data_IF_418031742869
#
_entry.id   IF_418031742869
#
_cell.length_a   1.000
_cell.length_b   1.000
_cell.length_c   1.000
_cell.angle_alpha   90.00
_cell.angle_beta   90.00
_cell.angle_gamma   90.00
#
_symmetry.space_group_name_H-M   'P 1'
#
loop_
_entity.id
_entity.type
_entity.pdbx_description
1 polymer ?
#
# COMPACT_ATOMS: atom_id res chain seq x y z
N UNK A 1 15.13 -20.44 9.01
CA UNK A 1 16.12 -19.79 7.83
C UNK A 1 16.37 -18.57 8.90
N UNK A 2 15.55 -17.77 8.68
CA UNK A 2 15.95 -16.21 9.16
C UNK A 2 17.03 -16.20 10.79
N UNK A 3 16.94 -17.45 11.62
CA UNK A 3 18.15 -17.11 12.80
C UNK A 3 19.68 -17.24 11.75
N UNK A 4 20.00 -18.48 11.29
CA UNK A 4 21.01 -18.61 10.65
C UNK A 4 21.47 -17.12 9.46
N UNK A 5 20.65 -16.63 9.61
CA UNK A 5 20.90 -15.37 8.75
C UNK A 5 21.26 -14.31 9.95
N UNK A 6 20.79 -14.21 10.97
CA UNK A 6 21.47 -13.35 12.05
C UNK A 6 22.85 -13.96 12.48
N UNK A 7 22.77 -15.42 12.49
CA UNK A 7 24.72 -15.57 13.03
C UNK A 7 25.39 -15.06 11.80
N UNK A 8 25.18 -15.30 10.56
CA UNK A 8 26.03 -14.43 9.46
C UNK A 8 26.35 -13.28 9.46
N UNK A 9 25.12 -12.42 9.87
CA UNK A 9 25.32 -11.30 10.46
C UNK A 9 25.77 -10.70 11.11
N UNK A 10 26.00 -11.44 12.57
CA UNK A 10 26.66 -11.25 13.74
C UNK A 10 27.83 -11.41 13.33
N UNK A 11 28.02 -12.21 12.55
CA UNK A 11 29.12 -12.62 12.16
C UNK A 11 30.42 -11.63 10.96
N UNK A 12 30.16 -11.13 10.55
CA UNK A 12 30.00 -9.75 9.86
C UNK A 12 29.46 -9.85 7.77
N UNK A 13 29.09 -10.97 7.96
CA UNK A 13 28.46 -11.37 6.27
C UNK A 13 28.02 -10.58 6.02
N UNK A 14 27.66 -10.11 4.87
CA UNK A 14 26.43 -9.02 4.24
C UNK A 14 25.78 -9.88 3.29
N UNK A 15 24.39 -9.17 3.37
CA UNK A 15 23.61 -9.54 2.12
C UNK A 15 24.01 -9.26 1.05
N UNK A 16 24.28 -9.81 -0.06
CA UNK A 16 24.67 -9.21 -1.24
C UNK A 16 23.65 -8.10 -1.81
N UNK A 17 23.73 -6.59 -2.54
CA UNK A 17 23.74 -5.58 -3.02
C UNK A 17 22.65 -5.19 -1.46
N UNK A 18 23.36 -5.37 -0.74
CA UNK A 18 22.39 -4.76 0.85
C UNK A 18 23.16 -4.56 2.16
N UNK A 19 24.63 -3.84 1.42
CA UNK A 19 25.53 -4.23 2.28
C UNK A 19 25.37 -2.82 3.68
N UNK A 20 24.59 -1.66 2.90
CA UNK A 20 24.43 -0.60 3.98
C UNK A 20 23.09 -0.99 5.10
N UNK A 21 22.25 -1.56 4.99
CA UNK A 21 21.02 -2.26 5.24
C UNK A 21 22.08 -3.19 6.37
N UNK A 22 22.66 -4.05 5.71
CA UNK A 22 23.44 -5.27 6.65
C UNK A 22 24.16 -4.75 7.39
N UNK A 23 25.20 -3.44 7.36
CA UNK A 23 25.80 -2.58 8.09
C UNK A 23 24.93 -2.16 9.48
N UNK A 24 23.67 -1.29 9.16
CA UNK A 24 22.71 -1.36 10.49
C UNK A 24 22.23 -2.34 10.85
N UNK A 25 21.98 -3.71 10.33
CA UNK A 25 21.63 -4.65 11.21
C UNK A 25 21.80 -5.39 12.04
N UNK A 26 23.85 -5.64 11.83
CA UNK A 26 24.23 -6.19 12.30
C UNK A 26 24.55 -6.10 13.86
N UNK A 27 24.53 -4.78 14.91
CA UNK A 27 24.18 -4.22 15.98
C UNK A 27 23.55 -5.46 16.48
N UNK A 28 22.52 -5.04 15.68
CA UNK A 28 21.18 -6.06 15.86
C UNK A 28 20.95 -7.43 16.53
N UNK A 29 22.07 -8.23 14.95
CA UNK A 29 22.05 -9.53 15.25
C UNK A 29 23.04 -9.55 16.24
N UNK A 30 23.65 -9.33 16.59
CA UNK A 30 24.59 -9.20 18.13
C UNK A 30 23.88 -9.34 19.01
N UNK A 31 22.70 -8.52 19.20
CA UNK A 31 22.66 -8.54 20.31
C UNK A 31 21.04 -9.53 20.43
N UNK A 32 20.72 -9.95 19.29
CA UNK A 32 19.77 -11.31 19.22
C UNK A 32 20.57 -12.56 19.69
N UNK A 33 21.39 -12.56 19.00
CA UNK A 33 22.71 -13.84 19.29
C UNK A 33 22.85 -14.02 20.65
N UNK A 34 23.58 -12.70 21.31
CA UNK A 34 23.36 -12.75 22.72
C UNK A 34 22.23 -12.88 23.61
N UNK A 35 21.31 -12.52 23.24
CA UNK A 35 19.89 -12.38 23.67
C UNK A 35 19.37 -14.10 23.86
N UNK A 36 19.48 -14.54 22.66
CA UNK A 36 19.05 -16.19 22.74
C UNK A 36 20.71 -16.71 23.75
N UNK A 37 21.67 -16.96 23.31
CA UNK A 37 22.47 -17.56 24.43
C UNK A 37 22.24 -16.96 26.23
N UNK A 38 21.69 -15.93 26.61
CA UNK A 38 21.01 -15.21 28.24
C UNK A 38 20.17 -15.77 27.66
N UNK A 39 19.42 -16.55 27.33
CA UNK A 39 17.84 -17.32 27.58
C UNK A 39 18.10 -18.85 27.87
N UNK A 40 18.81 -19.30 26.90
CA UNK A 40 19.80 -20.50 27.07
C UNK A 40 19.92 -20.93 28.39
N UNK A 41 20.96 -20.09 29.16
CA UNK A 41 21.62 -20.01 30.28
C UNK A 41 20.25 -20.14 31.25
N UNK A 42 19.70 -19.18 31.48
CA UNK A 42 19.02 -19.21 32.10
C UNK A 42 17.73 -20.46 32.09
N UNK A 43 17.27 -20.77 31.12
CA UNK A 43 16.75 -21.86 30.77
C UNK A 43 17.29 -23.18 31.17
N UNK A 44 18.85 -23.52 31.04
CA UNK A 44 19.58 -24.37 31.71
C UNK A 44 19.64 -24.33 32.84
N UNK A 45 20.10 -23.63 33.84
CA UNK A 45 19.73 -23.18 35.13
C UNK A 45 18.55 -23.29 35.92
N UNK A 46 17.16 -22.95 35.36
CA UNK A 46 15.88 -23.57 35.64
C UNK A 46 15.75 -24.70 35.33
N UNK A 47 16.18 -25.55 34.28
CA UNK A 47 16.05 -27.16 33.96
C UNK A 47 16.74 -27.50 35.41
N UNK A 48 17.88 -27.24 36.46
CA UNK A 48 18.74 -27.84 36.32
C UNK A 48 18.63 -28.05 38.14
N UNK A 49 17.53 -26.43 38.60
CA UNK A 49 17.33 -25.70 39.64
C UNK A 49 15.75 -26.77 39.93
N UNK A 50 16.00 -28.08 40.55
CA UNK A 50 14.12 -27.91 41.19
C UNK A 50 13.37 -27.20 42.18
N UNK A 51 13.73 -26.23 42.28
CA UNK A 51 12.96 -25.33 42.89
C UNK A 51 12.74 -24.14 42.09
N UNK A 52 11.87 -24.07 41.47
CA UNK A 52 11.25 -22.97 40.42
C UNK A 52 10.63 -21.76 41.49
N UNK A 53 11.76 -20.93 42.06
CA UNK A 53 11.36 -19.74 42.67
C UNK A 53 10.83 -18.98 42.00
N UNK A 54 9.98 -17.76 42.64
CA UNK A 54 9.15 -16.63 41.94
C UNK A 54 10.34 -15.57 40.84
N UNK A 55 11.34 -15.61 41.57
CA UNK A 55 12.27 -14.64 41.06
C UNK A 55 13.26 -15.19 39.87
N UNK A 56 13.54 -16.16 40.01
CA UNK A 56 14.04 -17.10 38.50
C UNK A 56 12.91 -17.19 37.33
N UNK A 57 11.82 -17.62 37.61
CA UNK A 57 10.89 -17.29 36.65
C UNK A 57 10.33 -15.87 36.17
N UNK A 58 10.47 -14.92 36.76
CA UNK A 58 10.54 -13.44 36.36
C UNK A 58 11.73 -12.93 36.11
N UNK A 59 13.22 -13.51 35.88
CA UNK A 59 14.18 -13.05 35.12
C UNK A 59 13.86 -13.73 33.70
N UNK A 60 13.33 -15.29 33.70
CA UNK A 60 13.09 -15.79 32.40
C UNK A 60 12.11 -15.02 31.82
N UNK A 61 11.41 -15.27 32.32
CA UNK A 61 9.89 -14.24 31.52
C UNK A 61 10.75 -12.77 30.83
N UNK A 62 11.36 -12.13 31.69
CA UNK A 62 12.08 -10.32 31.08
C UNK A 62 12.89 -10.91 30.12
N UNK A 63 13.78 -12.11 30.15
CA UNK A 63 14.84 -12.56 28.91
C UNK A 63 14.02 -13.14 28.24
N UNK A 64 13.00 -13.52 28.23
CA UNK A 64 12.20 -14.14 26.57
C UNK A 64 11.76 -12.57 25.97
N UNK A 65 11.15 -11.89 26.93
CA UNK A 65 10.48 -10.77 26.36
C UNK A 65 11.26 -9.89 25.75
N UNK A 66 12.78 -9.96 26.31
CA UNK A 66 13.67 -9.21 25.51
C UNK A 66 14.39 -9.60 24.48
N UNK A 67 13.88 -11.04 23.98
CA UNK A 67 14.55 -11.76 23.05
C UNK A 67 13.47 -12.03 22.22
N UNK A 68 12.43 -12.06 22.34
CA UNK A 68 11.10 -11.75 21.76
C UNK A 68 10.68 -10.60 20.73
N UNK A 69 10.94 -9.23 21.39
CA UNK A 69 11.21 -7.84 20.77
C UNK A 69 12.43 -7.74 19.86
N UNK A 70 13.44 -8.68 20.46
CA UNK A 70 15.18 -8.46 19.69
C UNK A 70 15.05 -9.13 18.52
N UNK A 71 14.17 -10.45 18.00
CA UNK A 71 13.68 -11.24 16.81
C UNK A 71 12.83 -10.18 16.44
N UNK A 72 11.63 -9.86 16.61
CA UNK A 72 10.71 -9.17 15.85
C UNK A 72 11.57 -8.24 15.41
N UNK A 73 12.38 -7.07 15.92
CA UNK A 73 12.71 -6.16 15.08
C UNK A 73 13.78 -6.10 14.18
N UNK A 74 14.34 -7.42 14.13
CA UNK A 74 15.37 -8.07 13.44
C UNK A 74 14.65 -8.63 12.23
N UNK A 75 13.82 -9.51 12.06
CA UNK A 75 12.72 -10.05 11.39
C UNK A 75 12.26 -9.08 10.39
N UNK A 76 11.94 -8.15 11.03
CA UNK A 76 11.01 -6.78 10.34
C UNK A 76 12.20 -5.77 9.78
N UNK A 77 12.99 -5.68 9.91
CA UNK A 77 14.44 -5.37 9.46
C UNK A 77 15.10 -5.81 7.58
N UNK A 78 14.41 -7.46 8.78
CA UNK A 78 15.40 -8.06 7.84
C UNK A 78 14.66 -8.87 6.22
N UNK A 79 13.45 -8.66 6.86
CA UNK A 79 12.37 -8.64 5.74
C UNK A 79 11.97 -7.42 4.90
N UNK A 80 12.16 -6.81 5.47
CA UNK A 80 12.21 -4.84 4.62
C UNK A 80 13.21 -4.59 3.72
N UNK A 81 14.44 -5.15 4.09
CA UNK A 81 15.58 -5.05 2.99
C UNK A 81 15.94 -6.08 1.74
N UNK A 82 14.63 -7.33 2.24
CA UNK A 82 14.51 -8.32 0.82
C UNK A 82 13.24 -8.00 0.13
N UNK A 83 12.08 -7.08 0.52
CA UNK A 83 11.41 -6.82 0.30
C UNK A 83 10.59 -5.61 0.61
N UNK A 84 9.76 -4.44 -0.26
CA UNK A 84 9.51 -3.22 0.06
C UNK A 84 8.12 -3.43 0.64
N UNK A 85 8.65 -3.71 2.40
CA UNK A 85 7.19 -3.72 3.51
C UNK A 85 6.97 -2.19 2.85
N UNK A 86 5.35 -2.39 2.49
CA UNK A 86 4.33 -0.51 2.60
C UNK A 86 3.99 -0.67 4.65
N UNK A 87 4.25 0.79 4.17
CA UNK A 87 3.90 1.21 5.51
C UNK A 87 2.04 1.39 5.73
N UNK A 88 1.75 1.26 7.06
CA UNK A 88 0.11 1.18 7.57
C UNK A 88 -0.72 2.15 6.41
N UNK A 89 0.00 3.77 6.44
CA UNK A 89 -0.88 4.69 5.50
C UNK A 89 -0.56 4.25 3.74
N UNK A 90 0.47 3.84 3.65
CA UNK A 90 0.72 2.51 2.27
C UNK A 90 -0.90 2.12 1.72
N UNK A 91 -0.71 0.92 2.59
CA UNK A 91 -2.10 0.06 2.70
C UNK A 91 -3.45 1.12 2.82
N UNK A 92 -3.78 2.05 3.75
CA UNK A 92 -4.76 2.65 3.40
C UNK A 92 -5.12 3.21 2.30
N UNK A 93 -3.91 3.81 1.77
CA UNK A 93 -3.98 4.51 0.68
C UNK A 93 -4.52 3.81 -0.52
N UNK A 94 -3.72 2.37 -0.67
CA UNK A 94 -3.99 1.25 -1.72
C UNK A 94 -5.56 1.01 -1.55
N UNK A 95 -5.86 1.12 -0.14
CA UNK A 95 -7.28 0.33 -0.22
C UNK A 95 -8.14 1.68 -0.45
N UNK A 96 -7.87 3.06 -0.27
CA UNK A 96 -8.78 4.53 -0.83
C UNK A 96 -8.81 3.96 -2.52
N UNK A 97 -7.47 3.67 -3.20
CA UNK A 97 -7.48 3.32 -4.46
C UNK A 97 -8.45 2.51 -4.87
N UNK A 98 -8.82 1.30 -4.41
CA UNK A 98 -9.37 -0.18 -4.82
C UNK A 98 -11.13 0.25 -4.40
N UNK A 99 -12.04 1.15 -3.20
CA UNK A 99 -12.39 1.83 -3.15
C UNK A 99 -13.16 2.58 -4.45
N UNK A 100 -12.25 3.30 -4.68
CA UNK A 100 -12.33 4.45 -5.29
C UNK A 100 -12.84 3.67 -6.72
N UNK A 101 -12.56 2.62 -7.06
CA UNK A 101 -12.89 1.65 -8.31
C UNK A 101 -13.67 1.15 -8.04
N UNK A 102 -14.16 0.52 -7.09
CA UNK A 102 -15.46 0.01 -6.78
C UNK A 102 -16.55 0.91 -6.90
N UNK A 103 -16.61 2.25 -6.58
CA UNK A 103 -17.61 3.31 -6.63
C UNK A 103 -17.42 3.16 -8.06
N UNK A 104 -16.37 3.77 -8.74
CA UNK A 104 -17.07 4.08 -10.16
C UNK A 104 -17.63 2.54 -10.99
N UNK A 105 -17.23 1.45 -10.74
CA UNK A 105 -18.03 0.15 -11.48
C UNK A 105 -19.31 0.43 -10.86
N UNK A 106 -19.59 0.85 -9.44
CA UNK A 106 -20.98 0.42 -9.17
C UNK A 106 -21.85 1.84 -10.03
N UNK A 107 -21.12 2.78 -10.05
CA UNK A 107 -21.52 3.77 -10.81
C UNK A 107 -21.74 3.69 -12.25
N UNK A 108 -21.35 3.04 -12.51
CA UNK A 108 -21.15 2.60 -13.88
C UNK A 108 -22.78 1.39 -14.07
N UNK A 109 -22.72 0.67 -13.30
CA UNK A 109 -23.51 -0.37 -13.38
C UNK A 109 -25.42 -0.14 -13.34
N UNK A 110 -25.21 1.30 -12.24
CA UNK A 110 -25.95 1.95 -11.59
C UNK A 110 -27.04 3.03 -13.08
N UNK A 111 -26.11 3.78 -13.60
CA UNK A 111 -26.08 4.06 -14.87
C UNK A 111 -26.29 3.52 -15.84
N UNK A 112 -26.60 2.23 -15.89
CA UNK A 112 -26.90 1.05 -17.13
C UNK A 112 -25.99 0.91 -18.27
N UNK A 113 -24.91 1.32 -18.34
CA UNK A 113 -23.61 1.54 -18.93
C UNK A 113 -22.47 0.10 -18.73
N UNK A 114 -22.68 -0.45 -17.62
CA UNK A 114 -22.15 -2.03 -17.68
C UNK A 114 -23.60 -3.06 -17.44
N UNK A 115 -23.01 -3.94 -18.05
CA UNK A 115 -24.00 -5.12 -17.71
C UNK A 115 -23.11 -5.92 -16.15
N UNK A 116 -23.97 -6.18 -15.29
CA UNK A 116 -23.19 -7.56 -14.95
C UNK A 116 -22.91 -8.60 -15.03
N UNK A 117 -23.10 -9.37 -16.09
CA UNK A 117 -22.47 -10.49 -16.95
C UNK A 117 -20.88 -9.74 -17.27
N UNK A 118 -20.82 -8.54 -17.89
CA UNK A 118 -19.38 -8.68 -17.93
C UNK A 118 -18.54 -8.08 -16.72
N UNK A 119 -18.79 -8.45 -15.67
CA UNK A 119 -18.47 -7.85 -14.48
C UNK A 119 -17.80 -9.27 -14.11
N UNK A 120 -18.67 -10.20 -13.56
CA UNK A 120 -18.99 -11.59 -13.40
C UNK A 120 -17.95 -12.77 -14.55
N UNK A 121 -17.88 -12.04 -15.90
CA UNK A 121 -17.14 -12.64 -17.11
C UNK A 121 -15.54 -12.28 -16.80
N UNK A 122 -15.42 -11.27 -15.73
CA UNK A 122 -14.07 -10.32 -16.31
C UNK A 122 -13.42 -10.02 -17.13
N UNK A 123 -14.28 -9.52 -18.30
CA UNK A 123 -14.26 -8.30 -19.35
C UNK A 123 -12.92 -7.93 -19.43
N UNK A 124 -12.03 -8.28 -20.16
CA UNK A 124 -10.78 -7.68 -20.31
C UNK A 124 -10.77 -6.08 -20.35
N UNK A 125 -11.89 -5.71 -21.46
CA UNK A 125 -12.20 -4.34 -21.80
C UNK A 125 -12.10 -3.43 -20.61
N UNK A 126 -13.28 -4.20 -19.80
CA UNK A 126 -13.69 -3.45 -18.54
C UNK A 126 -12.20 -3.29 -17.06
N UNK A 127 -11.89 -4.36 -17.59
CA UNK A 127 -10.69 -4.27 -16.75
C UNK A 127 -9.95 -3.67 -16.91
N UNK A 128 -9.51 -2.93 -17.94
CA UNK A 128 -9.01 -1.60 -18.49
C UNK A 128 -9.18 -0.19 -18.33
N UNK A 129 -10.89 -0.50 -18.73
CA UNK A 129 -11.31 0.74 -19.00
C UNK A 129 -11.62 1.28 -17.11
N UNK A 130 -12.27 0.63 -16.21
CA UNK A 130 -13.07 0.98 -14.82
C UNK A 130 -11.51 1.64 -13.90
N UNK A 131 -10.21 1.14 -14.01
CA UNK A 131 -8.83 1.99 -13.15
C UNK A 131 -8.93 3.49 -14.26
N UNK A 132 -9.31 3.45 -15.42
CA UNK A 132 -8.76 4.74 -16.07
C UNK A 132 -10.32 5.91 -15.81
N UNK A 133 -11.24 5.12 -15.70
CA UNK A 133 -12.80 5.96 -15.13
C UNK A 133 -12.54 6.32 -13.71
N UNK A 134 -12.14 5.34 -13.22
CA UNK A 134 -11.82 5.79 -11.98
C UNK A 134 -10.71 6.65 -11.16
N UNK A 135 -9.61 6.98 -12.03
CA UNK A 135 -9.10 8.43 -11.98
C UNK A 135 -9.43 9.25 -12.20
N UNK A 136 -10.00 9.59 -13.43
CA UNK A 136 -10.90 10.58 -13.94
C UNK A 136 -11.79 10.64 -13.23
N UNK A 137 -12.76 10.46 -12.07
CA UNK A 137 -13.91 9.96 -11.33
C UNK A 137 -13.31 10.66 -9.98
N UNK A 138 -11.78 10.15 -9.53
CA UNK A 138 -11.28 10.62 -8.42
C UNK A 138 -10.82 11.87 -8.42
N UNK A 139 -10.74 12.49 -9.46
CA UNK A 139 -9.79 13.93 -9.57
C UNK A 139 -11.07 14.64 -9.49
N UNK A 140 -12.24 14.85 -10.06
CA UNK A 140 -13.45 15.12 -10.53
C UNK A 140 -14.31 15.77 -9.36
N UNK A 141 -14.85 14.59 -8.84
CA UNK A 141 -15.15 14.51 -7.74
C UNK A 141 -14.92 14.48 -6.10
N UNK A 142 -13.40 14.02 -6.19
CA UNK A 142 -12.91 13.77 -4.82
C UNK A 142 -11.50 14.63 -4.88
N UNK A 143 -11.32 16.02 -5.11
CA UNK A 143 -10.12 16.53 -5.47
C UNK A 143 -9.33 16.96 -4.08
N UNK A 144 -10.16 16.55 -2.51
CA UNK A 144 -9.17 17.00 -1.62
C UNK A 144 -9.38 15.31 -0.39
N UNK A 145 -9.88 14.76 -1.25
CA UNK A 145 -9.70 13.23 0.02
C UNK A 145 -8.97 12.11 -1.16
N UNK A 146 -8.94 12.13 -1.90
CA UNK A 146 -8.76 11.33 -3.48
C UNK A 146 -7.41 10.38 -2.71
N UNK A 147 -6.96 9.53 -3.01
CA UNK A 147 -5.26 9.21 -3.13
C UNK A 147 -4.47 9.25 -4.41
N UNK A 148 -5.26 10.07 -4.75
CA UNK A 148 -4.42 10.82 -6.01
C UNK A 148 -4.23 12.19 -6.08
N UNK A 149 -4.96 12.90 -5.11
CA UNK A 149 -4.72 14.20 -4.90
C UNK A 149 -3.31 15.11 -5.47
N UNK A 150 -3.69 16.07 -6.58
CA UNK A 150 -2.66 16.56 -7.15
C UNK A 150 -1.91 17.94 -6.69
N UNK A 151 -2.94 18.57 -5.35
CA UNK A 151 -2.60 19.73 -4.63
C UNK A 151 -1.70 19.41 -3.33
N UNK A 152 -1.82 18.30 -2.86
CA UNK A 152 -1.40 17.90 -1.58
C UNK A 152 0.19 17.52 -1.86
N UNK A 153 1.24 17.08 -0.77
CA UNK A 153 2.30 17.11 -0.99
C UNK A 153 2.72 15.81 -1.69
N UNK A 154 3.53 15.26 -2.04
CA UNK A 154 4.23 14.49 -3.07
C UNK A 154 4.09 13.25 -2.26
N UNK A 155 3.98 13.29 -0.81
CA UNK A 155 3.89 12.15 0.23
C UNK A 155 2.85 11.36 0.96
N UNK A 156 1.78 12.22 0.12
CA UNK A 156 0.19 11.92 0.46
C UNK A 156 -0.11 10.78 -0.19
N UNK A 157 0.29 10.90 -1.81
CA UNK A 157 -0.46 10.02 -3.15
C UNK A 157 0.36 8.97 -3.10
N UNK A 158 -0.22 7.48 -3.25
CA UNK A 158 0.01 6.36 -3.48
C UNK A 158 1.09 6.05 -4.02
N UNK A 159 2.46 5.58 -3.88
CA UNK A 159 3.49 5.20 -4.68
C UNK A 159 3.29 4.34 -6.20
N UNK A 160 1.65 4.05 -5.93
CA UNK A 160 1.60 3.27 -7.47
C UNK A 160 1.47 4.21 -8.34
N UNK A 161 0.81 5.86 -8.09
CA UNK A 161 0.61 6.55 -8.65
C UNK A 161 1.22 8.14 -8.52
N UNK A 162 2.43 8.33 -7.81
CA UNK A 162 3.68 8.69 -7.71
C UNK A 162 4.35 8.90 -9.68
N UNK A 163 4.71 7.81 -9.84
CA UNK A 163 5.56 8.31 -10.85
C UNK A 163 4.81 8.51 -12.36
N UNK A 164 3.23 8.71 -12.10
CA UNK A 164 2.61 8.68 -13.34
C UNK A 164 2.17 10.46 -12.85
N UNK A 165 2.05 11.44 -11.79
CA UNK A 165 1.69 12.53 -11.42
C UNK A 165 1.68 13.76 -12.20
N UNK A 166 2.41 13.58 -13.49
CA UNK A 166 2.48 14.42 -14.18
C UNK A 166 1.68 13.64 -15.28
N UNK A 167 1.59 12.99 -15.90
CA UNK A 167 0.59 12.03 -16.79
C UNK A 167 -1.03 12.32 -16.55
N UNK A 168 -0.95 12.07 -15.09
CA UNK A 168 -2.85 12.53 -14.41
C UNK A 168 -2.77 13.47 -14.53
N UNK A 169 -1.90 14.91 -14.32
CA UNK A 169 -1.75 16.23 -14.23
C UNK A 169 -2.47 16.36 -15.68
N UNK A 170 -2.19 16.34 -16.75
CA UNK A 170 -2.44 16.56 -18.52
C UNK A 170 -3.48 15.68 -18.07
N UNK A 171 -4.14 14.77 -18.38
CA UNK A 171 -5.29 14.07 -18.14
C UNK A 171 -6.22 14.72 -17.38
N UNK A 172 -6.38 15.14 -16.45
CA UNK A 172 -7.33 15.91 -15.68
C UNK A 172 -7.20 17.51 -16.17
N UNK A 173 -6.63 18.31 -16.84
CA UNK A 173 -6.36 19.19 -17.23
C UNK A 173 -7.07 19.08 -18.65
N UNK A 174 -6.73 18.06 -19.14
CA UNK A 174 -7.64 17.85 -20.52
C UNK A 174 -8.83 17.30 -20.22
N UNK A 175 -9.65 16.74 -19.28
CA UNK A 175 -10.57 16.28 -18.98
C UNK A 175 -11.58 17.69 -18.40
N UNK A 176 -10.92 18.22 -17.65
CA UNK A 176 -11.37 19.83 -16.87
C UNK A 176 -12.00 20.83 -18.49
N UNK A 177 -10.73 20.66 -19.32
CA UNK A 177 -11.01 21.89 -20.42
C UNK A 177 -12.20 20.80 -21.55
N UNK A 178 -12.16 19.35 -21.59
CA UNK A 178 -13.18 18.80 -22.52
C UNK A 178 -14.38 19.19 -21.65
N UNK A 179 -14.54 18.99 -20.44
CA UNK A 179 -15.80 19.12 -19.48
C UNK A 179 -16.51 20.86 -19.66
N UNK A 180 -15.21 21.84 -19.34
CA UNK A 180 -15.94 23.32 -19.69
C UNK A 180 -15.95 23.39 -21.24
N UNK A 181 -15.23 23.09 -22.14
CA UNK A 181 -15.56 22.70 -23.72
C UNK A 181 -16.95 22.83 -24.19
N UNK A 182 -17.69 21.00 -23.18
CA UNK A 182 -18.43 20.49 -23.46
C UNK A 182 -20.18 21.43 -23.05
N UNK A 183 -19.65 22.17 -21.30
CA UNK A 183 -20.59 23.00 -21.09
C UNK A 183 -20.48 24.41 -21.65
N UNK A 184 -19.72 24.66 -22.46
CA UNK A 184 -19.86 25.92 -22.81
C UNK A 184 -20.64 25.44 -24.59
N UNK A 185 -20.46 24.25 -25.07
CA UNK A 185 -21.19 23.74 -26.14
C UNK A 185 -22.44 23.66 -25.64
N UNK A 186 -23.01 23.22 -24.46
CA UNK A 186 -24.40 22.87 -24.00
C UNK A 186 -25.35 24.22 -24.26
N UNK A 187 -24.36 25.05 -23.02
CA UNK A 187 -25.31 26.76 -23.01
C UNK A 187 -25.27 27.31 -24.15
N UNK A 188 -24.56 26.76 -25.34
CA UNK A 188 -25.03 27.36 -26.56
C UNK A 188 -25.84 26.53 -26.98
N UNK A 189 -26.15 25.27 -27.23
CA UNK A 189 -27.31 24.20 -27.80
C UNK A 189 -27.96 24.05 -27.30
N UNK A 190 -28.89 24.49 -25.84
CA UNK A 190 -30.08 24.63 -25.74
C UNK A 190 -31.04 25.47 -26.95
N UNK A 191 -30.81 25.31 -27.70
CA UNK A 191 -31.60 24.97 -28.95
C UNK A 191 -31.89 24.44 -30.31
N UNK A 192 -31.29 23.39 -30.34
CA UNK A 192 -31.58 22.46 -31.51
C UNK A 192 -31.42 20.96 -30.68
N UNK A 193 -32.62 20.05 -30.68
CA UNK A 193 -32.32 18.48 -30.36
C UNK A 193 -31.30 17.74 -31.22
N UNK A 194 -30.53 16.98 -31.10
CA UNK A 194 -30.25 15.77 -31.18
C UNK A 194 -29.38 14.86 -30.75
N UNK A 195 -29.73 13.56 -30.72
CA UNK A 195 -28.72 12.21 -30.85
C UNK A 195 -28.09 12.00 -30.78
N UNK A 196 -26.82 11.37 -30.16
CA UNK A 196 -25.94 10.20 -30.75
C UNK A 196 -24.64 10.23 -29.88
N UNK A 197 -25.44 9.32 -28.61
CA UNK A 197 -24.80 7.99 -28.01
C UNK A 197 -23.43 7.81 -27.98
N UNK A 198 -22.18 8.53 -28.63
CA UNK A 198 -21.05 8.63 -28.08
C UNK A 198 -20.16 9.35 -27.26
N UNK A 199 -20.68 10.37 -27.16
CA UNK A 199 -19.58 11.67 -26.65
C UNK A 199 -20.79 11.73 -25.24
N UNK A 200 -21.96 10.67 -24.73
CA UNK A 200 -22.64 11.03 -23.46
C UNK A 200 -22.09 10.05 -22.61
N UNK A 201 -20.94 9.15 -22.78
CA UNK A 201 -20.52 8.21 -21.80
C UNK A 201 -19.57 8.70 -20.81
N UNK A 202 -19.00 9.98 -21.21
CA UNK A 202 -18.07 10.60 -20.21
C UNK A 202 -18.85 11.36 -19.73
N UNK A 203 -19.86 12.01 -20.25
CA UNK A 203 -20.60 13.52 -19.46
C UNK A 203 -21.63 12.80 -18.46
N UNK A 204 -21.98 11.51 -18.97
CA UNK A 204 -23.11 10.45 -17.99
C UNK A 204 -22.14 10.14 -17.10
N UNK A 205 -20.88 9.80 -16.73
CA UNK A 205 -20.06 9.29 -15.99
C UNK A 205 -19.57 9.81 -14.78
N UNK A 206 -19.64 11.40 -15.43
CA UNK A 206 -18.97 12.58 -14.66
C UNK A 206 -19.81 12.95 -13.98
N UNK A 207 -20.89 12.95 -14.68
CA UNK A 207 -22.60 14.05 -13.93
C UNK A 207 -23.41 12.79 -13.28
#
# INVERSE_FOLDING_TARGET
QLWFGAECLSAGSSIMNREAESGAMRPLARALTKSLERVRGLLRDASLCGDQTPPCLRNLISSLCTFDHLLAEFELRYVSAMVPVKTAHEYELQQLVVVLFSETLQRALVKGLLTQEMVDDYDPALMFTIPRLAIVSGLLFYPYMSPLSLDQNATDMSDMFRPFRVSIYFVFMSCVFCILVYRRCLIQYHNIRYTENEKFLLYDIIV
#
